data_IF_250841500728
#
_entry.id   IF_250841500728
#
_cell.length_a   1.000
_cell.length_b   1.000
_cell.length_c   1.000
_cell.angle_alpha   90.00
_cell.angle_beta   90.00
_cell.angle_gamma   90.00
#
_symmetry.space_group_name_H-M   'P 1'
#
loop_
_entity.id
_entity.type
_entity.pdbx_description
1 polymer ?
#
# COMPACT_ATOMS: atom_id res chain seq x y z
N UNK A 1 -4.90 7.77 -4.72
CA UNK A 1 -4.21 6.39 -4.88
C UNK A 1 -4.62 5.63 -3.84
N UNK A 2 -5.04 4.38 -4.29
CA UNK A 2 -5.18 3.21 -2.96
C UNK A 2 -3.52 2.36 -2.66
N UNK A 3 -3.01 2.70 -1.53
CA UNK A 3 -1.55 1.33 -1.20
C UNK A 3 -2.42 0.65 -0.34
N UNK A 4 -1.36 -0.71 -0.59
CA UNK A 4 -1.63 -1.78 0.21
C UNK A 4 -0.45 -1.24 0.98
N UNK A 5 -0.94 -1.94 2.39
CA UNK A 5 0.44 -1.54 3.08
C UNK A 5 1.22 -2.82 3.18
N UNK A 6 2.63 -2.99 3.63
CA UNK A 6 3.02 -4.42 3.54
C UNK A 6 3.63 -4.06 4.82
N UNK A 7 4.01 -3.09 5.29
CA UNK A 7 4.39 -2.87 6.93
C UNK A 7 4.09 -1.37 7.59
N UNK A 8 4.57 -1.10 8.60
CA UNK A 8 4.47 0.34 9.62
C UNK A 8 3.17 0.89 9.54
N UNK A 9 1.83 0.39 9.10
CA UNK A 9 0.77 0.29 9.56
C UNK A 9 -0.48 -0.49 9.83
N UNK A 10 -1.18 -0.40 10.96
CA UNK A 10 -1.92 -1.83 11.16
C UNK A 10 -3.27 -1.52 10.52
N UNK A 11 -2.87 -1.52 9.48
CA UNK A 11 -4.17 -1.23 8.22
C UNK A 11 -3.62 -1.98 7.04
N UNK A 12 -5.21 -2.91 6.47
CA UNK A 12 -4.26 -3.48 5.23
C UNK A 12 -4.21 -2.40 3.87
N UNK A 13 -4.96 -1.21 4.25
CA UNK A 13 -5.26 -0.53 2.70
C UNK A 13 -4.95 1.23 3.28
N UNK A 14 -4.33 1.79 2.48
CA UNK A 14 -4.51 3.14 2.87
C UNK A 14 -4.82 4.08 1.70
N UNK A 15 -5.34 5.25 2.27
CA UNK A 15 -5.68 6.10 0.60
C UNK A 15 -4.79 7.32 1.17
N UNK A 16 -3.61 7.54 0.26
CA UNK A 16 -2.55 8.77 -0.04
C UNK A 16 -3.01 9.74 -1.02
N UNK A 17 -2.59 11.19 -0.88
CA UNK A 17 -2.76 12.08 -1.98
C UNK A 17 -0.75 12.02 -2.01
N UNK A 18 -0.24 11.91 -3.09
CA UNK A 18 1.31 12.14 -3.60
C UNK A 18 1.03 13.44 -4.36
N UNK A 19 2.28 14.10 -4.05
CA UNK A 19 2.62 15.41 -4.94
C UNK A 19 2.33 14.97 -6.55
N UNK A 20 2.71 15.52 -7.18
CA UNK A 20 3.24 15.20 -9.02
C UNK A 20 4.42 14.62 -9.28
N UNK A 21 5.45 14.59 -8.31
CA UNK A 21 6.72 14.22 -8.32
C UNK A 21 6.86 12.49 -7.58
N UNK A 22 6.21 12.54 -6.63
CA UNK A 22 5.56 11.40 -5.92
C UNK A 22 5.15 10.42 -6.74
N UNK A 23 4.37 11.16 -7.11
CA UNK A 23 2.88 10.08 -8.04
C UNK A 23 3.40 9.80 -9.26
N UNK A 24 4.80 10.34 -10.10
CA UNK A 24 5.21 9.82 -10.68
C UNK A 24 6.43 8.81 -10.54
N UNK A 25 6.91 8.72 -8.77
CA UNK A 25 7.65 7.78 -8.65
C UNK A 25 7.07 6.68 -8.15
N UNK A 26 5.55 6.81 -7.70
CA UNK A 26 4.73 5.66 -7.39
C UNK A 26 4.49 4.95 -8.83
N UNK A 27 3.85 5.52 -9.77
CA UNK A 27 3.51 4.70 -10.88
C UNK A 27 4.73 4.39 -11.43
N UNK A 28 5.72 4.20 -11.20
CA UNK A 28 7.03 4.03 -12.17
C UNK A 28 6.81 2.61 -11.72
N UNK A 29 7.39 2.46 -9.91
CA UNK A 29 7.44 1.17 -9.27
C UNK A 29 6.49 0.71 -9.39
N UNK A 30 5.25 0.92 -9.87
CA UNK A 30 4.33 0.29 -9.48
C UNK A 30 4.12 -0.71 -11.40
N UNK A 31 4.81 0.18 -11.81
CA UNK A 31 4.60 -0.43 -13.30
C UNK A 31 6.10 -1.20 -13.47
N UNK A 32 7.00 -1.44 -13.06
CA UNK A 32 7.70 -2.09 -12.72
C UNK A 32 8.10 -3.62 -11.21
N UNK A 33 7.32 -3.36 -10.47
CA UNK A 33 6.00 -4.42 -9.43
C UNK A 33 6.97 -4.29 -8.38
N UNK A 34 7.37 -3.08 -7.93
CA UNK A 34 8.39 -2.52 -6.81
C UNK A 34 7.40 -1.66 -5.96
N UNK A 35 7.81 -2.43 -4.44
CA UNK A 35 7.35 -1.77 -3.52
C UNK A 35 7.62 -0.21 -3.03
N UNK A 36 7.00 0.47 -3.00
CA UNK A 36 7.38 1.98 -2.53
C UNK A 36 7.62 1.99 -0.46
N UNK A 37 8.17 2.92 -0.27
CA UNK A 37 8.62 3.17 1.27
C UNK A 37 7.91 4.74 1.33
N UNK A 38 6.45 4.74 1.84
CA UNK A 38 6.30 6.56 2.28
C UNK A 38 6.63 6.93 3.04
N UNK A 39 6.74 7.74 3.90
CA UNK A 39 6.74 8.70 5.14
C UNK A 39 5.28 9.59 4.85
N UNK A 40 4.83 9.44 6.43
CA UNK A 40 3.74 10.75 6.56
C UNK A 40 2.63 10.35 7.89
N UNK A 41 1.67 11.45 8.02
CA UNK A 41 1.04 10.91 9.48
C UNK A 41 -0.59 10.01 9.02
N UNK A 42 -0.26 9.20 9.77
CA UNK A 42 -1.69 7.96 9.43
C UNK A 42 -2.97 8.67 10.16
N UNK A 43 -4.14 9.08 9.57
CA UNK A 43 -5.37 9.47 10.07
C UNK A 43 -6.65 8.80 9.92
N UNK A 44 -6.93 8.16 11.08
CA UNK A 44 -8.37 7.57 10.86
C UNK A 44 -9.16 8.40 10.79
N UNK A 45 -10.17 8.51 9.56
CA UNK A 45 -11.36 8.83 9.25
C UNK A 45 -12.45 8.37 8.81
N UNK A 46 -13.42 7.83 9.64
CA UNK A 46 -14.87 7.16 9.10
C UNK A 46 -14.67 5.85 8.56
N UNK A 47 -13.57 5.36 9.16
CA UNK A 47 -14.07 3.81 8.77
C UNK A 47 -12.33 3.47 7.70
N UNK A 48 -11.90 4.53 7.07
CA UNK A 48 -10.51 4.50 6.65
C UNK A 48 -9.32 5.15 6.90
N UNK A 49 -8.45 4.60 7.28
CA UNK A 49 -6.79 5.21 6.96
C UNK A 49 -6.93 5.42 5.78
N UNK A 50 -5.87 7.32 6.17
CA UNK A 50 -5.70 8.29 5.40
C UNK A 50 -3.96 8.49 5.89
N UNK A 51 -2.87 8.20 5.06
CA UNK A 51 -2.17 8.79 4.51
C UNK A 51 -1.74 10.47 4.33
N UNK A 52 -2.01 11.44 5.32
CA UNK A 52 -1.57 12.86 5.10
C UNK A 52 -0.36 13.46 5.61
N UNK A 53 0.14 14.08 4.40
CA UNK A 53 1.80 14.73 4.09
C UNK A 53 2.32 13.33 4.09
N UNK A 54 2.48 13.06 2.94
CA UNK A 54 3.31 11.76 2.18
C UNK A 54 4.26 12.12 1.72
N UNK A 55 5.41 11.97 2.00
CA UNK A 55 6.84 12.48 1.26
C UNK A 55 7.74 11.19 1.21
N UNK A 56 8.71 11.46 0.58
CA UNK A 56 9.56 10.36 0.54
C UNK A 56 9.58 9.26 -0.19
N UNK A 57 8.50 9.53 -1.44
CA UNK A 57 8.03 8.27 -2.24
C UNK A 57 9.61 7.73 -2.90
N UNK A 58 9.78 6.41 -1.97
CA UNK A 58 10.93 5.61 -2.92
C UNK A 58 10.97 4.25 -2.90
N UNK A 59 10.97 3.80 -4.56
CA UNK A 59 11.04 2.76 -4.75
C UNK A 59 11.96 1.81 -3.95
N UNK A 60 11.11 0.47 -2.97
CA UNK A 60 12.27 -0.45 -2.09
C UNK A 60 12.86 -1.78 -2.94
N UNK A 61 13.91 -1.85 -3.72
CA UNK A 61 14.69 -2.63 -3.89
C UNK A 61 14.49 -4.02 -2.94
N UNK A 62 13.37 -4.71 -3.61
CA UNK A 62 13.59 -6.33 -3.12
C UNK A 62 13.80 -7.10 -3.59
N UNK A 63 14.37 -8.03 -3.02
CA UNK A 63 15.32 -9.12 -3.69
C UNK A 63 14.19 -10.24 -3.99
N UNK A 64 14.58 -11.27 -4.77
CA UNK A 64 13.78 -12.35 -5.48
C UNK A 64 12.71 -12.49 -4.54
N UNK A 65 13.34 -13.40 -3.54
CA UNK A 65 13.08 -14.12 -1.80
C UNK A 65 12.35 -13.30 -1.61
N UNK A 66 12.30 -12.22 -1.30
CA UNK A 66 11.34 -10.92 -0.43
C UNK A 66 10.28 -10.89 -1.58
N UNK A 67 10.51 -10.52 -2.63
CA UNK A 67 9.25 -10.33 -3.50
C UNK A 67 8.55 -11.34 -3.96
N UNK A 68 8.86 -13.10 -3.42
CA UNK A 68 7.81 -14.14 -3.24
C UNK A 68 7.03 -13.85 -2.22
N UNK A 69 7.58 -13.55 -1.12
CA UNK A 69 7.00 -13.34 -0.14
C UNK A 69 6.47 -12.74 0.47
N UNK A 70 6.60 -11.38 0.09
CA UNK A 70 5.38 -9.99 0.00
C UNK A 70 4.57 -10.61 -0.82
N UNK A 71 4.47 -11.62 -1.88
CA UNK A 71 3.55 -11.51 -3.05
C UNK A 71 2.83 -12.91 -2.51
N UNK A 72 3.21 -13.66 -1.51
CA UNK A 72 2.45 -14.75 -0.47
C UNK A 72 1.71 -14.18 0.33
N UNK A 73 2.02 -13.44 1.32
CA UNK A 73 1.64 -12.64 2.49
C UNK A 73 0.70 -11.43 1.46
N UNK A 74 0.80 -11.10 0.49
CA UNK A 74 -0.37 -10.99 -0.21
C UNK A 74 -1.75 -11.15 -0.72
N UNK A 75 -1.20 -12.78 -1.28
CA UNK A 75 -2.48 -13.75 -1.50
C UNK A 75 -3.38 -13.94 0.19
N UNK A 76 -2.37 -14.17 0.99
CA UNK A 76 -3.00 -14.56 1.73
C UNK A 76 -3.82 -13.61 2.78
N UNK A 77 -3.62 -12.51 2.76
CA UNK A 77 -4.33 -11.19 2.82
C UNK A 77 -5.47 -11.08 2.10
N UNK A 78 -5.40 -11.60 0.57
CA UNK A 78 -6.58 -11.18 -0.27
C UNK A 78 -7.98 -12.00 0.25
N UNK A 79 -7.53 -13.35 0.76
CA UNK A 79 -8.62 -14.22 0.89
C UNK A 79 -9.41 -13.79 2.11
N UNK A 80 -8.81 -13.02 3.21
CA UNK A 80 -9.37 -11.94 4.06
C UNK A 80 -10.04 -11.37 3.58
N UNK A 81 -10.20 -10.66 2.54
CA UNK A 81 -10.70 -9.18 1.95
C UNK A 81 -12.08 -9.84 1.17
N UNK A 82 -12.05 -11.01 0.60
CA UNK A 82 -12.86 -11.64 -0.54
C UNK A 82 -14.22 -11.45 0.86
N UNK A 83 -14.35 -12.38 1.78
CA UNK A 83 -15.22 -11.97 2.74
C UNK A 83 -15.85 -10.97 3.20
N UNK A 84 -15.08 -9.45 3.42
CA UNK A 84 -15.42 -8.34 3.75
C UNK A 84 -16.17 -7.56 2.69
N UNK A 85 -16.06 -8.04 1.17
CA UNK A 85 -16.60 -7.64 0.29
C UNK A 85 -17.78 -8.34 -0.44
N UNK A 86 -18.04 -9.45 -0.06
CA UNK A 86 -18.83 -10.38 -0.60
C UNK A 86 -19.95 -10.56 0.80
N UNK A 87 -21.22 -9.77 0.83
CA UNK A 87 -21.94 -10.09 1.88
C UNK A 87 -22.96 -8.91 3.04
N UNK A 88 -23.78 -8.88 1.53
CA UNK A 88 -24.68 -8.28 1.85
C UNK A 88 -25.91 -9.22 3.00
N UNK A 89 -26.83 -9.16 3.88
CA UNK A 89 -28.09 -8.69 3.03
C UNK A 89 -28.83 -7.33 3.23
#
# INVERSE_FOLDING_TARGET
>A
MRLRVLSGADVPQVRITLEEEDYRIAGHAHLVGLPIRVRGRLESRGGFRRLSGATGVTPVQVDEAERDRLVKSLQENLDFFEEACGGGP
#
